data_IF_436455890082
#
_entry.id   IF_436455890082
#
_cell.length_a   1.000
_cell.length_b   1.000
_cell.length_c   1.000
_cell.angle_alpha   90.00
_cell.angle_beta   90.00
_cell.angle_gamma   90.00
#
_symmetry.space_group_name_H-M   'P 1'
#
loop_
_entity.id
_entity.type
_entity.pdbx_description
1 polymer ?
#
# COMPACT_ATOMS: atom_id res chain seq x y z
N UNK A 1 -36.57 -10.02 -3.54
CA UNK A 1 -36.86 -10.47 -1.92
C UNK A 1 -35.54 -11.35 -1.92
N UNK A 2 -35.00 -10.72 -1.58
CA UNK A 2 -33.41 -11.79 -1.25
C UNK A 2 -33.45 -12.24 -0.03
N UNK A 3 -33.01 -14.36 -0.33
CA UNK A 3 -33.12 -15.10 0.67
C UNK A 3 -32.53 -14.47 2.01
N UNK A 4 -32.85 -14.75 3.30
CA UNK A 4 -32.64 -14.43 4.51
C UNK A 4 -30.92 -14.62 4.80
N UNK A 5 -30.33 -15.98 3.78
CA UNK A 5 -29.31 -16.25 3.81
C UNK A 5 -27.81 -15.41 2.87
N UNK A 6 -28.92 -15.32 1.90
CA UNK A 6 -27.69 -14.05 1.28
C UNK A 6 -27.49 -12.96 1.78
N UNK A 7 -28.16 -12.10 3.08
CA UNK A 7 -28.10 -11.40 3.64
C UNK A 7 -27.10 -11.28 4.58
N UNK A 8 -27.42 -12.39 5.55
CA UNK A 8 -26.44 -12.66 6.31
C UNK A 8 -25.21 -13.17 6.24
N UNK A 9 -24.58 -13.29 4.75
CA UNK A 9 -23.48 -13.94 4.32
C UNK A 9 -22.86 -12.83 3.76
N UNK A 10 -23.44 -11.73 3.47
CA UNK A 10 -23.28 -10.65 2.76
C UNK A 10 -23.10 -9.37 3.97
N UNK A 11 -23.45 -9.54 5.58
CA UNK A 11 -23.34 -8.84 6.89
C UNK A 11 -22.24 -9.61 7.31
N UNK A 12 -21.66 -10.86 6.62
CA UNK A 12 -20.54 -11.20 7.95
C UNK A 12 -19.03 -10.88 6.78
N UNK A 13 -19.50 -10.84 5.46
CA UNK A 13 -18.13 -10.45 4.80
C UNK A 13 -17.70 -9.38 4.90
N UNK A 14 -18.86 -7.90 5.28
CA UNK A 14 -18.33 -6.52 5.12
C UNK A 14 -17.68 -6.54 6.65
N UNK A 15 -18.31 -7.81 7.99
CA UNK A 15 -18.14 -7.05 8.77
C UNK A 15 -16.32 -7.83 8.96
N UNK A 16 -16.28 -8.78 8.49
CA UNK A 16 -14.57 -9.48 8.14
C UNK A 16 -14.08 -8.17 7.92
N UNK A 17 -14.21 -7.47 6.67
CA UNK A 17 -13.82 -6.53 5.48
C UNK A 17 -13.31 -5.81 6.89
N UNK A 18 -14.35 -5.05 7.62
CA UNK A 18 -13.99 -3.95 8.28
C UNK A 18 -13.03 -4.37 9.48
N UNK A 19 -12.70 -5.74 10.06
CA UNK A 19 -12.02 -6.25 10.91
C UNK A 19 -10.49 -6.51 10.14
N UNK A 20 -10.48 -6.46 8.85
CA UNK A 20 -9.44 -6.25 8.38
C UNK A 20 -8.71 -5.02 7.89
N UNK A 21 -9.69 -4.06 7.32
CA UNK A 21 -9.40 -3.07 7.67
C UNK A 21 -8.81 -2.26 8.18
N UNK A 22 -9.67 -2.22 9.83
CA UNK A 22 -9.23 -1.76 10.96
C UNK A 22 -7.56 -2.11 11.22
N UNK A 23 -7.41 -3.48 11.45
CA UNK A 23 -6.23 -4.49 11.38
C UNK A 23 -4.95 -3.62 10.55
N UNK A 24 -5.39 -3.32 9.33
CA UNK A 24 -4.45 -3.01 8.31
C UNK A 24 -4.16 -0.87 8.57
N UNK A 25 -4.95 -0.59 8.89
CA UNK A 25 -4.67 0.71 9.39
C UNK A 25 -4.23 1.09 11.00
N UNK A 26 -4.59 0.28 11.69
CA UNK A 26 -2.88 0.19 12.89
C UNK A 26 -2.06 -0.39 12.92
N UNK A 27 -1.74 -1.04 11.66
CA UNK A 27 -0.75 -1.34 11.35
C UNK A 27 0.49 -0.43 10.65
N UNK A 28 -0.61 -0.02 9.61
CA UNK A 28 -0.09 1.44 8.83
C UNK A 28 0.46 2.82 9.48
N UNK A 29 -0.34 2.77 10.72
CA UNK A 29 -0.66 3.87 11.70
C UNK A 29 1.54 3.54 12.59
N UNK A 30 1.58 2.66 12.89
CA UNK A 30 2.76 2.00 13.63
C UNK A 30 3.84 2.54 12.84
N UNK A 31 3.75 1.67 11.52
CA UNK A 31 4.77 2.19 10.43
C UNK A 31 4.85 3.46 10.23
N UNK A 32 4.14 4.03 9.79
CA UNK A 32 4.08 5.32 9.82
C UNK A 32 5.13 6.47 10.96
N UNK A 33 4.60 6.26 11.88
CA UNK A 33 5.07 6.75 13.18
C UNK A 33 7.05 6.13 13.36
N UNK A 34 7.06 4.95 13.13
CA UNK A 34 8.50 4.19 13.05
C UNK A 34 9.16 5.11 11.91
N UNK A 35 8.47 5.27 11.05
CA UNK A 35 9.20 6.30 9.94
C UNK A 35 9.62 7.76 9.98
N UNK A 36 8.23 8.24 10.61
CA UNK A 36 9.05 9.32 10.97
C UNK A 36 10.02 9.67 12.18
N UNK A 37 9.92 8.68 13.46
CA UNK A 37 10.64 8.69 14.23
C UNK A 37 12.57 8.87 13.69
N UNK A 38 12.29 7.67 12.99
CA UNK A 38 13.58 7.05 12.03
C UNK A 38 13.78 8.29 11.13
N UNK A 39 13.12 8.73 10.60
CA UNK A 39 13.44 10.00 9.72
C UNK A 39 13.67 11.47 10.70
N UNK A 40 12.74 12.00 11.51
CA UNK A 40 13.50 13.05 12.68
C UNK A 40 14.52 12.44 13.82
N UNK A 41 14.66 11.61 14.19
CA UNK A 41 15.62 11.75 15.16
C UNK A 41 17.57 10.97 14.75
N UNK A 42 17.79 10.40 13.57
CA UNK A 42 18.81 9.93 12.79
C UNK A 42 18.81 10.97 11.40
N UNK A 43 20.45 10.93 11.91
CA UNK A 43 21.59 11.54 10.69
C UNK A 43 21.40 10.52 9.17
N UNK A 44 20.12 9.93 9.16
CA UNK A 44 19.85 8.96 7.81
C UNK A 44 21.16 9.46 6.47
N UNK A 45 21.59 8.83 6.05
CA UNK A 45 22.13 8.90 4.57
C UNK A 45 20.58 9.60 3.23
N UNK A 46 20.84 10.98 2.46
CA UNK A 46 20.00 11.48 1.90
C UNK A 46 18.66 10.39 0.90
N UNK A 47 19.52 9.21 0.42
CA UNK A 47 18.84 8.29 -0.01
C UNK A 47 18.10 7.51 0.50
N UNK A 48 17.89 7.51 2.21
CA UNK A 48 18.01 5.98 2.66
C UNK A 48 16.55 7.14 3.28
N UNK A 49 16.59 8.58 3.49
CA UNK A 49 15.79 9.47 3.69
C UNK A 49 14.87 9.60 2.92
N UNK A 50 15.04 9.27 1.27
CA UNK A 50 14.26 9.40 0.57
C UNK A 50 13.36 8.02 -0.01
N UNK A 51 13.91 7.07 0.33
CA UNK A 51 13.51 5.42 0.14
C UNK A 51 12.45 5.93 1.14
N UNK A 52 12.89 5.85 2.50
CA UNK A 52 11.45 5.57 3.46
C UNK A 52 10.41 6.83 3.56
N UNK A 53 10.41 8.16 3.08
CA UNK A 53 10.09 9.17 2.80
C UNK A 53 8.77 8.61 1.58
N UNK A 54 9.09 7.77 0.50
CA UNK A 54 8.58 7.27 -0.47
C UNK A 54 7.46 5.91 0.46
N UNK A 55 8.13 5.20 0.75
CA UNK A 55 7.84 4.37 1.78
C UNK A 55 6.43 4.72 2.58
N UNK A 56 6.76 6.04 3.58
CA UNK A 56 5.78 6.81 4.26
C UNK A 56 4.87 7.09 3.29
N UNK A 57 4.89 7.64 2.54
CA UNK A 57 4.14 7.90 1.25
C UNK A 57 3.11 7.01 0.95
N UNK A 58 3.67 5.51 0.52
CA UNK A 58 2.63 4.18 0.20
C UNK A 58 2.24 4.30 1.72
N UNK A 59 2.36 3.95 2.90
CA UNK A 59 1.15 3.57 4.16
C UNK A 59 0.05 4.81 4.37
N UNK A 60 0.71 6.09 3.78
CA UNK A 60 -0.17 7.24 3.85
C UNK A 60 -1.33 6.77 3.20
N UNK A 61 -0.86 6.58 1.98
CA UNK A 61 -2.16 6.13 1.35
C UNK A 61 -3.12 5.05 1.44
N UNK A 62 -2.16 4.17 1.70
CA UNK A 62 -2.91 3.01 2.23
C UNK A 62 -3.66 3.27 3.18
N UNK A 63 -3.24 3.60 4.03
CA UNK A 63 -4.04 4.34 5.60
C UNK A 63 -5.80 4.86 5.02
N UNK A 64 -5.12 5.95 4.15
CA UNK A 64 -6.01 6.80 3.72
C UNK A 64 -7.65 5.65 2.91
N UNK A 65 -7.25 4.57 2.38
CA UNK A 65 -7.47 3.82 1.70
C UNK A 65 -8.76 2.89 2.18
N UNK A 66 -7.54 2.09 3.27
CA UNK A 66 -8.33 1.55 4.40
C UNK A 66 -9.62 2.35 5.06
N UNK A 67 -9.06 3.77 5.68
CA UNK A 67 -10.66 3.74 5.80
C UNK A 67 -11.41 4.55 4.89
N UNK A 68 -11.62 4.66 4.10
CA UNK A 68 -12.59 4.76 2.55
C UNK A 68 -13.34 3.42 2.48
N UNK A 69 -12.63 2.15 2.44
CA UNK A 69 -13.29 1.04 2.72
C UNK A 69 -14.15 0.21 3.78
N UNK A 70 -13.94 0.80 5.00
CA UNK A 70 -13.84 0.85 6.33
C UNK A 70 -15.67 1.43 6.28
N UNK A 71 -15.16 2.80 5.74
CA UNK A 71 -16.61 3.59 5.92
C UNK A 71 -17.81 3.10 4.63
N UNK A 72 -17.36 2.68 3.91
CA UNK A 72 -18.39 2.08 2.96
C UNK A 72 -18.84 0.65 3.38
N UNK A 73 -17.86 -0.23 4.10
CA UNK A 73 -18.51 -1.58 4.37
C UNK A 73 -19.37 -0.92 5.68
N UNK A 74 -19.06 -0.02 6.51
CA UNK A 74 -19.90 0.48 7.79
C UNK A 74 -21.47 1.10 7.03
N UNK A 75 -21.48 1.52 6.19
CA UNK A 75 -22.51 2.14 5.04
C UNK A 75 -23.60 0.37 4.93
N UNK A 76 -22.95 0.07 4.53
CA UNK A 76 -23.57 -1.26 3.69
C UNK A 76 -23.80 -2.10 5.22
N UNK A 77 -23.26 -2.04 6.38
CA UNK A 77 -23.98 -2.69 7.46
C UNK A 77 -24.93 -2.01 8.30
N UNK A 78 -24.69 -0.98 8.47
CA UNK A 78 -25.84 0.38 8.59
C UNK A 78 -26.78 0.21 7.78
N UNK A 79 -26.99 -0.03 6.66
CA UNK A 79 -27.65 -0.62 5.29
C UNK A 79 -28.76 -2.01 5.34
N UNK A 80 -28.21 -2.61 5.76
CA UNK A 80 -28.67 -3.99 5.82
C UNK A 80 -29.33 -4.05 7.10
N UNK A 81 -28.98 -3.43 8.39
CA UNK A 81 -29.56 -3.36 9.56
C UNK A 81 -30.87 -2.03 10.49
N UNK A 82 -30.49 -1.34 9.66
CA UNK A 82 -31.53 -0.22 9.83
C UNK A 82 -32.25 0.45 8.41
N UNK A 83 -32.39 -0.81 7.13
CA UNK A 83 -32.73 -0.05 5.53
C UNK A 83 -32.93 1.37 5.39
N UNK A 84 -31.39 1.84 6.09
CA UNK A 84 -30.82 3.26 5.87
C UNK A 84 -30.36 3.59 4.76
N UNK A 85 -31.09 4.66 3.97
CA UNK A 85 -30.78 5.02 2.42
C UNK A 85 -29.06 6.22 2.79
N UNK A 86 -28.36 5.74 2.24
CA UNK A 86 -27.60 6.64 1.77
C UNK A 86 -26.65 7.62 0.89
N UNK A 87 -27.43 7.89 -0.33
CA UNK A 87 -27.49 8.55 -1.53
C UNK A 87 -27.86 9.91 -1.35
N UNK A 88 -26.42 10.84 -1.39
CA UNK A 88 -25.59 11.78 -0.88
C UNK A 88 -24.59 11.97 -2.02
N UNK A 89 -24.49 13.44 -1.69
CA UNK A 89 -23.21 13.87 -2.24
C UNK A 89 -22.11 13.23 -1.66
N UNK A 90 -21.79 13.66 -0.37
CA UNK A 90 -21.12 12.53 0.31
C UNK A 90 -20.90 11.29 -0.18
N UNK A 91 -21.51 10.32 -0.44
CA UNK A 91 -21.65 8.98 -1.04
C UNK A 91 -20.62 8.93 -1.94
N UNK A 92 -21.07 10.09 -2.97
CA UNK A 92 -20.69 9.78 -4.17
C UNK A 92 -18.98 10.52 -3.98
N UNK A 93 -18.74 10.97 -3.77
CA UNK A 93 -17.44 11.66 -3.32
C UNK A 93 -16.70 10.46 -2.56
N UNK A 94 -17.36 10.05 -1.89
CA UNK A 94 -16.57 8.83 -1.38
C UNK A 94 -16.15 7.58 -2.63
N UNK A 95 -16.95 7.07 -3.03
CA UNK A 95 -17.19 6.70 -4.31
C UNK A 95 -16.00 6.98 -5.13
N UNK A 96 -16.44 7.73 -5.55
CA UNK A 96 -14.88 8.27 -6.11
C UNK A 96 -13.60 8.64 -5.88
N UNK A 97 -13.55 9.32 -4.29
CA UNK A 97 -12.36 9.02 -3.76
C UNK A 97 -11.65 7.73 -3.71
N UNK A 98 -12.39 6.28 -3.47
CA UNK A 98 -12.09 5.36 -3.07
C UNK A 98 -10.88 4.80 -4.92
N UNK A 99 -11.44 4.93 -5.87
CA UNK A 99 -10.66 4.85 -7.35
C UNK A 99 -9.47 5.67 -7.22
N UNK A 100 -9.25 6.44 -6.94
CA UNK A 100 -8.29 7.68 -6.98
C UNK A 100 -7.40 7.51 -5.81
N UNK A 101 -7.72 7.13 -4.59
CA UNK A 101 -6.61 6.95 -3.94
C UNK A 101 -6.04 5.71 -3.79
N UNK A 102 -6.95 4.54 -4.50
CA UNK A 102 -6.27 3.25 -5.12
C UNK A 102 -5.32 3.54 -6.37
N UNK A 103 -5.41 4.39 -7.16
CA UNK A 103 -4.59 5.04 -8.38
C UNK A 103 -3.29 5.41 -7.86
N UNK A 104 -3.67 6.15 -6.49
CA UNK A 104 -2.47 7.10 -5.94
C UNK A 104 -1.66 6.00 -5.64
N UNK A 105 -2.43 4.59 -4.95
CA UNK A 105 -1.32 4.11 -4.06
C UNK A 105 -0.26 2.84 -5.42
N UNK A 106 -1.15 2.64 -6.24
CA UNK A 106 -0.33 1.64 -7.52
C UNK A 106 0.54 2.80 -7.86
N UNK A 107 0.57 4.06 -8.47
CA UNK A 107 1.66 4.92 -8.70
C UNK A 107 2.90 5.07 -7.90
N UNK A 108 2.21 5.13 -7.11
CA UNK A 108 3.33 5.39 -5.57
C UNK A 108 4.01 4.37 -5.70
N UNK A 109 3.97 3.26 -6.36
CA UNK A 109 4.99 2.33 -6.41
C UNK A 109 5.86 2.42 -7.65
N UNK A 110 5.32 3.20 -8.73
CA UNK A 110 6.45 3.31 -9.90
C UNK A 110 7.27 5.07 -9.36
N UNK A 111 6.80 5.38 -8.34
CA UNK A 111 7.76 6.31 -8.03
C UNK A 111 9.41 5.55 -7.14
N UNK A 112 9.09 4.52 -6.23
CA UNK A 112 9.75 4.03 -5.99
C UNK A 112 10.61 3.28 -6.92
N UNK A 113 9.82 2.40 -7.92
CA UNK A 113 11.02 2.01 -8.97
C UNK A 113 11.63 2.96 -9.99
N UNK A 114 11.37 4.37 -10.29
CA UNK A 114 11.57 5.55 -10.75
C UNK A 114 12.49 5.83 -9.56
N UNK A 115 12.35 6.12 -8.57
CA UNK A 115 13.68 6.62 -7.85
C UNK A 115 15.01 5.68 -8.32
N UNK A 116 14.73 4.45 -8.24
CA UNK A 116 15.87 3.44 -8.23
C UNK A 116 16.19 3.97 -9.41
N UNK A 117 15.29 3.57 -10.79
CA UNK A 117 15.73 3.98 -12.28
C UNK A 117 16.78 5.27 -12.23
N UNK A 118 16.42 5.99 -11.54
CA UNK A 118 17.29 7.57 -11.46
C UNK A 118 18.64 7.46 -11.19
N UNK A 119 18.74 6.54 -9.89
CA UNK A 119 19.99 6.33 -9.01
C UNK A 119 20.92 5.03 -9.56
N UNK A 120 20.15 4.63 -10.45
CA UNK A 120 21.21 2.75 -10.94
C UNK A 120 21.81 3.20 -12.40
N UNK A 121 20.88 3.84 -13.16
CA UNK A 121 21.03 3.97 -14.53
C UNK A 121 21.14 5.60 -14.87
N UNK A 122 20.56 6.69 -14.47
CA UNK A 122 21.17 8.10 -14.33
C UNK A 122 21.89 8.50 -13.45
N UNK A 123 22.63 7.78 -12.57
CA UNK A 123 23.70 8.35 -11.78
C UNK A 123 24.68 9.55 -11.29
N UNK A 124 24.85 10.24 -12.82
CA UNK A 124 25.51 10.87 -13.58
C UNK A 124 24.91 12.12 -13.85
N UNK A 125 23.68 12.14 -13.63
CA UNK A 125 22.03 13.35 -13.38
C UNK A 125 22.08 13.84 -12.16
N UNK A 126 22.76 15.09 -11.49
CA UNK A 126 22.75 15.29 -10.78
C UNK A 126 21.15 15.84 -9.91
N UNK A 127 20.38 16.67 -10.94
CA UNK A 127 19.13 16.90 -10.42
C UNK A 127 18.36 16.23 -10.64
N UNK A 128 17.90 14.70 -11.04
CA UNK A 128 17.06 13.83 -10.56
C UNK A 128 17.55 13.18 -9.30
N UNK A 129 18.53 13.37 -8.90
CA UNK A 129 18.45 12.86 -7.44
C UNK A 129 18.75 14.12 -6.22
N UNK A 130 17.85 15.12 -6.80
CA UNK A 130 17.46 16.03 -5.73
C UNK A 130 15.98 15.84 -4.96
N UNK A 131 16.58 15.26 -3.90
CA UNK A 131 15.22 15.45 -2.48
C UNK A 131 13.77 16.02 -2.96
N UNK A 132 13.72 17.18 -3.74
CA UNK A 132 12.80 17.88 -3.59
C UNK A 132 12.03 17.31 -4.71
N UNK A 133 12.86 16.83 -5.50
CA UNK A 133 11.91 16.24 -6.54
C UNK A 133 11.07 15.05 -6.74
N UNK A 134 11.51 14.57 -4.95
CA UNK A 134 10.41 13.27 -4.47
C UNK A 134 9.61 13.77 -3.99
N UNK A 135 9.88 15.03 -3.34
CA UNK A 135 8.83 15.47 -2.46
C UNK A 135 7.30 16.00 -3.49
N UNK A 136 7.80 16.59 -4.33
CA UNK A 136 6.74 17.35 -5.62
C UNK A 136 6.19 16.27 -6.14
N UNK A 137 6.69 15.27 -6.82
CA UNK A 137 6.28 14.07 -7.49
C UNK A 137 4.45 13.49 -6.86
N UNK A 138 4.87 13.02 -5.68
CA UNK A 138 3.75 12.38 -4.91
C UNK A 138 2.54 13.21 -4.94
N UNK A 139 2.64 14.89 -4.84
CA UNK A 139 1.98 15.81 -4.72
C UNK A 139 1.00 16.10 -6.60
N UNK A 140 2.20 16.18 -7.15
CA UNK A 140 1.79 15.91 -8.49
C UNK A 140 1.12 14.85 -9.14
N UNK A 141 1.21 13.87 -8.12
CA UNK A 141 0.71 12.45 -9.13
C UNK A 141 -0.47 12.37 -8.05
N UNK A 142 -1.14 12.79 -6.87
CA UNK A 142 -2.43 13.09 -6.57
C UNK A 142 -3.36 13.87 -7.53
N UNK A 143 -2.63 14.96 -7.87
CA UNK A 143 -3.79 16.10 -9.07
C UNK A 143 -3.86 15.28 -10.01
N UNK A 144 -2.86 14.57 -10.69
CA UNK A 144 -3.32 13.79 -11.48
C UNK A 144 -3.93 12.37 -11.54
N UNK A 145 -3.74 11.83 -10.25
CA UNK A 145 -5.15 10.92 -10.72
C UNK A 145 -6.43 11.17 -10.20
N UNK A 146 -6.70 12.77 -9.57
CA UNK A 146 -7.86 12.97 -9.44
C UNK A 146 -8.33 13.75 -11.14
N UNK A 147 -7.46 14.46 -11.64
CA UNK A 147 -7.82 14.50 -12.88
C UNK A 147 -7.92 13.50 -14.06
N UNK A 148 -6.69 11.94 -14.40
CA UNK A 148 -7.37 11.13 -14.99
C UNK A 148 -8.70 10.30 -14.37
N UNK A 149 -9.17 10.62 -13.52
CA UNK A 149 -10.24 9.74 -13.14
C UNK A 149 -11.56 10.64 -12.60
N UNK A 150 -11.87 11.81 -12.85
CA UNK A 150 -12.39 12.62 -13.26
C UNK A 150 -13.35 12.45 -14.35
N UNK A 151 -12.97 11.77 -15.24
CA UNK A 151 -14.28 11.30 -16.15
C UNK A 151 -15.11 10.76 -16.25
N UNK A 152 -14.75 9.55 -14.73
CA UNK A 152 -15.52 9.01 -13.83
C UNK A 152 -17.24 9.63 -13.32
N UNK A 153 -16.99 11.19 -13.11
CA UNK A 153 -17.69 11.69 -12.62
C UNK A 153 -18.75 12.56 -13.30
N UNK A 154 -18.04 12.63 -14.87
CA UNK A 154 -18.70 13.26 -15.68
C UNK A 154 -19.09 12.61 -16.55
N UNK A 155 -18.88 11.26 -16.60
CA UNK A 155 -19.92 10.18 -17.43
C UNK A 155 -21.01 9.57 -16.65
N UNK A 156 -21.05 10.26 -14.77
CA UNK A 156 -22.04 9.97 -14.29
C UNK A 156 -21.89 8.39 -13.59
N UNK A 157 -20.71 8.08 -13.36
CA UNK A 157 -20.54 6.14 -14.00
C UNK A 157 -20.25 6.04 -12.20
N UNK A 158 -20.64 7.15 -11.28
CA UNK A 158 -20.44 6.38 -9.81
C UNK A 158 -22.00 6.69 -9.59
N UNK A 159 -22.40 5.68 -9.39
CA UNK A 159 -24.36 5.69 -8.60
C UNK A 159 -24.24 4.85 -7.13
N UNK A 160 -24.93 5.64 -6.68
CA UNK A 160 -25.50 4.64 -5.59
C UNK A 160 -26.30 3.38 -5.98
N UNK A 161 -25.68 2.12 -5.20
CA UNK A 161 -25.93 0.78 -5.47
C UNK A 161 -26.96 0.18 -4.34
N UNK A 162 -27.95 0.29 -4.66
CA UNK A 162 -29.46 0.01 -3.39
C UNK A 162 -28.97 -1.20 -2.75
N UNK A 163 -28.31 -2.28 -3.38
CA UNK A 163 -28.55 -3.43 -2.90
C UNK A 163 -26.89 -3.69 -1.77
N UNK A 164 -26.36 -2.71 -1.91
CA UNK A 164 -24.88 -2.75 -1.36
C UNK A 164 -25.13 -1.60 -0.34
N UNK A 165 -26.12 -0.43 -0.45
CA UNK A 165 -26.30 1.17 0.74
C UNK A 165 -24.79 1.84 0.49
N UNK A 166 -23.98 1.58 -0.32
CA UNK A 166 -23.17 2.75 -0.61
C UNK A 166 -23.00 3.38 -2.22
N UNK A 167 -22.08 4.06 -2.49
CA UNK A 167 -21.98 4.41 -3.87
C UNK A 167 -20.37 4.28 -4.70
N UNK A 168 -20.66 3.57 -5.72
CA UNK A 168 -19.30 3.08 -6.26
C UNK A 168 -19.95 2.34 -8.04
N UNK A 169 -18.92 2.43 -8.72
CA UNK A 169 -18.68 2.52 -9.74
C UNK A 169 -19.79 0.95 -10.30
N UNK A 170 -20.73 0.71 -10.39
CA UNK A 170 -21.45 -0.15 -11.12
C UNK A 170 -21.05 -1.37 -11.83
N UNK A 171 -20.96 -3.03 -11.91
CA UNK A 171 -20.22 -3.77 -12.26
C UNK A 171 -20.22 -3.87 -13.77
N UNK A 172 -21.56 -3.18 -14.53
CA UNK A 172 -22.02 -3.91 -15.56
C UNK A 172 -21.73 -1.89 -16.57
N UNK A 173 -21.35 -1.13 -15.64
CA UNK A 173 -20.58 -0.05 -16.37
C UNK A 173 -18.98 -0.23 -16.81
N UNK A 174 -19.37 -0.91 -17.89
CA UNK A 174 -17.77 -1.57 -18.29
C UNK A 174 -16.60 -0.50 -18.84
N UNK A 175 -17.50 0.91 -19.18
CA UNK A 175 -16.61 1.48 -19.81
C UNK A 175 -15.95 2.69 -18.09
N UNK A 176 -16.40 2.70 -17.21
CA UNK A 176 -16.09 3.55 -16.43
C UNK A 176 -14.84 2.08 -15.62
N UNK A 177 -15.31 0.94 -15.28
CA UNK A 177 -14.70 0.10 -15.14
C UNK A 177 -12.91 -0.57 -15.82
N UNK A 178 -13.24 -0.16 -17.12
CA UNK A 178 -12.13 -0.42 -18.17
C UNK A 178 -11.35 0.79 -17.78
N UNK A 179 -11.82 1.96 -17.58
CA UNK A 179 -10.82 3.26 -17.60
C UNK A 179 -10.22 2.89 -16.47
N UNK A 180 -10.97 2.83 -15.17
CA UNK A 180 -10.32 2.70 -13.52
C UNK A 180 -9.09 1.78 -13.43
N UNK A 181 -9.46 0.03 -14.59
CA UNK A 181 -8.65 -1.03 -14.51
C UNK A 181 -7.50 0.32 -14.89
N UNK A 182 -7.54 0.52 -16.03
CA UNK A 182 -6.65 0.28 -17.26
C UNK A 182 -5.52 1.90 -16.38
N UNK A 183 -6.18 2.64 -16.11
CA UNK A 183 -5.69 3.92 -15.39
C UNK A 183 -4.98 3.35 -14.08
N UNK A 184 -5.16 2.69 -13.27
CA UNK A 184 -5.18 2.40 -11.56
C UNK A 184 -4.26 0.92 -11.72
N UNK A 185 -4.59 0.12 -12.47
CA UNK A 185 -3.37 -0.91 -12.63
C UNK A 185 -2.86 -1.30 -13.65
N UNK A 186 -2.96 -1.30 -14.98
CA UNK A 186 -2.72 -1.42 -16.14
C UNK A 186 -1.33 -0.71 -16.83
N UNK A 187 -1.32 0.30 -16.52
CA UNK A 187 0.00 1.95 -16.69
C UNK A 187 0.60 1.60 -15.46
N UNK A 188 0.94 1.35 -14.16
CA UNK A 188 1.47 1.54 -13.63
C UNK A 188 2.26 0.50 -13.53
N UNK A 189 1.54 -1.10 -13.31
CA UNK A 189 1.85 -2.12 -13.99
C UNK A 189 2.86 -2.25 -14.82
N UNK A 190 2.68 -1.89 -16.49
CA UNK A 190 3.83 -1.69 -17.27
C UNK A 190 5.20 -0.71 -17.24
N UNK A 191 5.18 0.54 -16.41
CA UNK A 191 5.75 1.64 -16.42
C UNK A 191 6.70 0.44 -15.45
N UNK A 192 6.33 0.18 -14.23
CA UNK A 192 7.29 -0.81 -13.47
C UNK A 192 7.80 -1.79 -14.15
N UNK A 193 7.14 -2.42 -15.06
CA UNK A 193 7.77 -3.71 -15.97
C UNK A 193 8.95 -2.94 -16.72
N UNK A 194 8.67 -2.18 -17.53
CA UNK A 194 9.56 -1.37 -18.20
C UNK A 194 10.84 -0.81 -17.09
N UNK A 195 10.52 -0.22 -16.57
CA UNK A 195 11.68 0.22 -15.50
C UNK A 195 12.74 -0.59 -15.00
N UNK A 196 12.06 -1.90 -14.43
CA UNK A 196 12.63 -3.37 -14.43
C UNK A 196 13.61 -3.88 -15.92
N UNK A 197 13.21 -3.95 -16.52
CA UNK A 197 14.11 -4.58 -18.00
C UNK A 197 14.89 -3.57 -18.23
N UNK A 198 14.94 -1.99 -17.92
CA UNK A 198 15.84 -0.88 -18.09
C UNK A 198 17.02 -1.27 -17.31
N UNK A 199 16.57 -1.60 -15.50
CA UNK A 199 17.61 -1.61 -14.84
C UNK A 199 18.38 -3.04 -15.34
N UNK A 200 17.85 -3.82 -15.35
CA UNK A 200 18.46 -5.42 -15.44
C UNK A 200 19.45 -5.04 -16.64
N UNK A 201 18.92 -4.52 -17.61
CA UNK A 201 19.69 -4.30 -19.13
C UNK A 201 21.37 -3.62 -18.86
N UNK A 202 20.59 -2.62 -18.11
CA UNK A 202 21.99 -1.90 -17.64
C UNK A 202 23.33 -2.10 -16.67
N UNK A 203 22.50 -3.32 -15.78
CA UNK A 203 23.12 -3.81 -15.00
C UNK A 203 23.92 -5.21 -16.00
N UNK A 204 23.59 -5.65 -16.62
CA UNK A 204 24.25 -6.81 -17.49
C UNK A 204 25.04 -5.78 -18.54
N UNK A 205 24.86 -4.91 -18.96
CA UNK A 205 25.91 -3.88 -19.63
C UNK A 205 27.33 -3.32 -18.90
N UNK A 206 27.14 -3.04 -17.72
CA UNK A 206 28.33 -2.71 -17.05
C UNK A 206 29.90 -3.70 -17.21
N UNK A 207 30.60 -3.20 -17.40
CA UNK A 207 31.69 -4.25 -16.82
C UNK A 207 32.48 -4.69 -16.10
N UNK A 208 33.10 -5.75 -15.90
CA UNK A 208 33.00 -6.81 -14.29
C UNK A 208 34.25 -6.04 -13.58
N UNK A 209 35.00 -4.87 -13.88
CA UNK A 209 35.88 -4.47 -13.55
C UNK A 209 35.29 -3.26 -12.39
N UNK A 210 34.28 -3.32 -11.71
CA UNK A 210 33.40 -2.08 -10.62
C UNK A 210 34.09 -3.09 -9.57
N UNK A 211 34.44 -2.24 -8.84
CA UNK A 211 34.31 -2.13 -7.40
C UNK A 211 33.43 -3.28 -6.71
N UNK A 212 33.33 -4.12 -5.99
CA UNK A 212 32.33 -4.92 -5.38
C UNK A 212 31.75 -4.57 -4.48
N UNK A 213 31.96 -3.45 -4.17
CA UNK A 213 31.04 -2.61 -2.95
C UNK A 213 29.87 -2.04 -4.01
N UNK A 214 30.05 -1.52 -5.34
CA UNK A 214 29.41 -1.12 -6.01
C UNK A 214 27.95 -2.55 -6.34
N UNK A 215 28.53 -3.63 -6.89
CA UNK A 215 28.08 -4.59 -6.96
C UNK A 215 27.09 -5.35 -6.55
N UNK A 216 27.35 -4.92 -5.05
CA UNK A 216 26.77 -5.58 -3.56
C UNK A 216 25.63 -4.89 -3.82
N UNK A 217 25.64 -3.66 -3.49
CA UNK A 217 24.76 -2.57 -3.75
C UNK A 217 23.48 -2.17 -4.58
N UNK A 218 23.91 -2.75 -6.17
CA UNK A 218 23.23 -3.13 -7.17
C UNK A 218 22.66 -4.06 -6.84
N UNK A 219 23.07 -5.30 -6.38
CA UNK A 219 22.51 -6.55 -6.56
C UNK A 219 21.47 -6.34 -5.18
N UNK A 220 21.33 -5.68 -3.95
CA UNK A 220 20.52 -5.75 -3.51
C UNK A 220 19.33 -4.77 -3.68
N UNK A 221 19.81 -3.46 -4.38
CA UNK A 221 18.44 -2.94 -5.34
C UNK A 221 17.66 -3.52 -6.13
N UNK A 222 18.51 -4.82 -7.25
CA UNK A 222 17.58 -5.26 -7.83
C UNK A 222 16.74 -6.51 -7.48
N UNK A 223 17.21 -6.74 -5.87
CA UNK A 223 16.40 -7.96 -4.98
C UNK A 223 15.22 -6.59 -4.71
N UNK A 224 15.18 -5.61 -4.51
CA UNK A 224 14.32 -5.03 -3.93
C UNK A 224 13.48 -4.39 -5.16
N UNK A 225 13.47 -4.67 -6.46
CA UNK A 225 12.86 -4.21 -7.16
C UNK A 225 11.87 -5.91 -7.81
N UNK A 226 12.98 -6.65 -7.78
CA UNK A 226 12.30 -8.07 -7.76
C UNK A 226 11.01 -8.29 -6.87
N UNK A 227 11.49 -7.97 -5.88
CA UNK A 227 10.15 -7.57 -4.85
C UNK A 227 9.16 -6.91 -4.90
N UNK A 228 9.14 -5.63 -5.58
CA UNK A 228 8.40 -4.74 -6.00
C UNK A 228 7.53 -5.43 -7.03
N UNK A 229 8.09 -5.75 -7.97
CA UNK A 229 7.01 -7.00 -9.08
C UNK A 229 6.58 -8.00 -8.36
N UNK A 230 7.56 -8.85 -7.44
CA UNK A 230 6.81 -9.91 -7.13
C UNK A 230 5.57 -9.24 -6.17
N UNK A 231 5.48 -8.31 -5.50
CA UNK A 231 3.78 -7.46 -4.68
C UNK A 231 3.13 -7.20 -6.04
N UNK A 232 3.32 -6.33 -6.48
CA UNK A 232 2.50 -5.80 -7.47
C UNK A 232 1.81 -7.24 -8.62
N UNK A 233 2.61 -8.12 -8.82
CA UNK A 233 2.16 -9.14 -9.51
C UNK A 233 0.97 -10.30 -8.59
N UNK A 234 1.43 -9.77 -7.05
CA UNK A 234 0.59 -10.82 -5.99
C UNK A 234 -0.61 -9.65 -6.10
N UNK A 235 -0.74 -8.25 -6.08
CA UNK A 235 -2.09 -7.78 -6.04
C UNK A 235 -2.54 -8.04 -7.05
N UNK A 236 -1.97 -7.98 -8.55
CA UNK A 236 -2.72 -8.53 -9.82
C UNK A 236 -3.50 -9.74 -9.54
N UNK A 237 -2.95 -10.54 -9.37
CA UNK A 237 -3.19 -12.29 -8.75
C UNK A 237 -4.45 -12.29 -8.06
N UNK A 238 -4.43 -11.33 -7.26
CA UNK A 238 -5.93 -11.75 -5.78
C UNK A 238 -6.40 -10.60 -6.44
N UNK A 239 -6.41 -9.84 -7.76
CA UNK A 239 -7.80 -8.96 -8.32
C UNK A 239 -8.06 -9.67 -8.97
N UNK A 240 -7.69 -10.57 -9.35
CA UNK A 240 -8.33 -11.40 -10.53
C UNK A 240 -9.65 -12.36 -10.06
N UNK A 241 -10.10 -12.30 -8.99
CA UNK A 241 -11.20 -13.03 -8.47
C UNK A 241 -12.57 -11.75 -9.12
N UNK A 242 -12.28 -10.22 -8.43
CA UNK A 242 -12.70 -9.46 -9.38
C UNK A 242 -12.85 -9.61 -10.88
N UNK A 243 -11.98 -9.58 -11.13
CA UNK A 243 -12.11 -9.27 -12.83
C UNK A 243 -13.02 -10.66 -13.24
N UNK A 244 -12.46 -12.16 -12.81
CA UNK A 244 -13.57 -12.73 -13.33
C UNK A 244 -14.92 -12.63 -12.81
N UNK A 245 -15.43 -11.96 -11.72
CA UNK A 245 -16.79 -11.47 -11.50
C UNK A 245 -17.31 -10.55 -12.33
N UNK A 246 -16.20 -9.54 -12.93
CA UNK A 246 -17.04 -8.37 -13.99
C UNK A 246 -17.03 -9.41 -14.97
N UNK A 247 -16.46 -10.03 -15.38
CA UNK A 247 -16.70 -10.79 -16.47
C UNK A 247 -17.74 -11.79 -16.98
N UNK A 248 -18.07 -12.53 -15.41
CA UNK A 248 -19.44 -13.55 -15.40
C UNK A 248 -20.44 -12.56 -15.15
N UNK A 249 -20.70 -11.11 -15.20
CA UNK A 249 -21.91 -10.37 -14.85
C UNK A 249 -22.02 -9.76 -16.58
N UNK A 250 -20.37 -9.47 -17.05
CA UNK A 250 -20.69 -9.12 -18.68
C UNK A 250 -21.37 -10.38 -19.36
N UNK A 251 -21.22 -11.37 -18.63
CA UNK A 251 -21.90 -12.64 -20.07
C UNK A 251 -23.56 -12.86 -19.40
N UNK A 252 -23.91 -12.77 -18.44
CA UNK A 252 -24.58 -13.01 -17.79
C UNK A 252 -25.63 -11.80 -17.96
N UNK A 253 -25.69 -10.39 -18.04
CA UNK A 253 -26.19 -9.61 -17.65
C UNK A 253 -26.81 -9.26 -16.33
N UNK A 254 -26.55 -10.12 -15.38
CA UNK A 254 -27.03 -9.74 -14.03
C UNK A 254 -25.65 -9.64 -13.02
N UNK A 255 -26.17 -8.71 -12.27
CA UNK A 255 -24.82 -8.35 -11.16
C UNK A 255 -25.56 -9.60 -9.80
N UNK A 256 -24.28 -9.97 -9.74
CA UNK A 256 -24.84 -11.15 -8.32
C UNK A 256 -24.53 -10.42 -7.25
N UNK A 257 -25.47 -10.18 -6.54
CA UNK A 257 -25.63 -9.02 -5.43
C UNK A 257 -24.17 -9.39 -3.83
N UNK A 258 -23.49 -10.40 -4.23
CA UNK A 258 -22.44 -10.64 -3.64
C UNK A 258 -21.02 -10.67 -3.89
N UNK A 259 -20.98 -9.82 -5.34
CA UNK A 259 -19.97 -9.58 -6.05
C UNK A 259 -19.17 -9.03 -5.32
N UNK A 260 -19.97 -7.20 -5.17
CA UNK A 260 -18.68 -6.33 -4.16
C UNK A 260 -18.61 -6.77 -2.96
N UNK A 261 -19.05 -7.44 -2.53
CA UNK A 261 -18.52 -7.49 -1.30
C UNK A 261 -17.45 -8.85 -1.07
N UNK A 262 -17.51 -9.78 -2.06
CA UNK A 262 -16.54 -10.24 -2.32
C UNK A 262 -15.23 -10.05 -2.79
N UNK A 263 -15.14 -9.11 -3.92
CA UNK A 263 -14.43 -7.94 -4.30
C UNK A 263 -13.28 -7.31 -3.08
N UNK A 264 -14.13 -6.64 -1.85
CA UNK A 264 -13.91 -6.21 -1.30
C UNK A 264 -13.32 -6.81 0.19
N UNK A 265 -13.72 -8.14 0.92
CA UNK A 265 -12.80 -8.89 1.25
C UNK A 265 -11.68 -9.04 1.04
N UNK A 266 -11.51 -9.86 -0.97
CA UNK A 266 -10.18 -10.07 -1.73
C UNK A 266 -9.29 -8.75 -1.44
N UNK A 267 -9.49 -7.44 -1.68
CA UNK A 267 -9.08 -6.47 -1.46
C UNK A 267 -8.13 -6.02 -0.27
N UNK A 268 -9.28 -6.26 0.97
CA UNK A 268 -8.90 -5.90 2.13
C UNK A 268 -7.72 -6.99 2.47
N UNK A 269 -8.08 -8.29 2.33
CA UNK A 269 -7.05 -9.57 2.42
C UNK A 269 -5.45 -9.17 1.50
N UNK A 270 -5.97 -8.64 0.57
CA UNK A 270 -4.39 -8.43 -0.52
C UNK A 270 -3.71 -7.19 0.26
N UNK A 271 -4.14 -5.98 0.57
CA UNK A 271 -3.57 -4.64 0.97
C UNK A 271 -3.25 -5.18 3.05
N UNK A 272 -3.68 -6.21 3.48
CA UNK A 272 -3.21 -6.82 4.58
C UNK A 272 -2.02 -6.98 4.06
N UNK A 273 -1.87 -8.10 3.52
CA UNK A 273 -0.91 -8.75 2.77
C UNK A 273 0.55 -7.43 2.27
N UNK A 274 -0.13 -6.45 1.33
CA UNK A 274 0.95 -5.58 0.89
C UNK A 274 1.66 -4.94 1.99
N UNK A 275 0.58 -4.61 3.25
CA UNK A 275 1.44 -4.12 4.41
C UNK A 275 2.67 -5.14 5.17
N UNK A 276 1.83 -6.25 5.18
CA UNK A 276 3.21 -6.88 5.80
C UNK A 276 4.60 -7.36 4.99
N UNK A 277 3.77 -7.32 3.97
CA UNK A 277 5.16 -7.66 3.14
C UNK A 277 5.78 -6.88 2.93
N UNK A 278 5.99 -5.16 2.39
CA UNK A 278 6.51 -4.24 2.75
C UNK A 278 7.43 -3.92 3.65
N UNK A 279 7.20 -4.62 5.23
CA UNK A 279 7.85 -4.43 6.29
C UNK A 279 8.93 -5.66 5.95
N UNK A 280 8.22 -6.84 5.04
CA UNK A 280 9.11 -8.02 5.17
C UNK A 280 10.16 -7.51 4.05
N UNK A 281 9.97 -6.88 3.30
CA UNK A 281 10.66 -6.46 1.76
C UNK A 281 11.76 -5.50 2.11
N UNK A 282 11.77 -4.71 2.55
CA UNK A 282 12.29 -3.03 2.42
C UNK A 282 13.28 -4.03 3.59
N UNK A 283 14.30 -3.59 3.34
CA UNK A 283 15.80 -4.41 4.57
C UNK A 283 15.98 -3.23 5.44
N UNK A 284 15.53 -1.93 4.65
CA UNK A 284 16.18 -0.69 6.00
C UNK A 284 14.72 -0.71 7.17
N UNK A 285 13.40 -0.60 6.70
CA UNK A 285 12.39 -1.13 7.85
C UNK A 285 12.13 -2.60 7.82
N UNK A 286 12.63 -3.65 7.61
CA UNK A 286 13.19 -4.94 8.72
C UNK A 286 14.13 -4.69 9.54
N UNK A 287 14.99 -4.01 9.25
CA UNK A 287 16.82 -3.78 10.28
C UNK A 287 15.74 -2.92 11.05
N UNK A 288 15.44 -1.65 11.14
CA UNK A 288 14.44 -0.81 12.24
C UNK A 288 13.95 -1.67 13.38
N UNK A 289 12.46 -2.62 12.48
CA UNK A 289 11.09 -3.04 13.24
C UNK A 289 12.26 -4.18 13.87
N UNK A 290 13.06 -5.36 13.37
CA UNK A 290 13.92 -6.32 14.45
C UNK A 290 14.54 -5.40 15.39
N UNK A 291 15.53 -4.16 14.92
CA UNK A 291 16.15 -3.57 15.92
C UNK A 291 15.39 -3.53 16.86
N UNK A 292 14.36 -2.65 16.94
CA UNK A 292 13.36 -2.35 18.23
C UNK A 292 13.10 -3.68 19.01
N UNK A 293 12.55 -4.69 18.41
CA UNK A 293 12.17 -6.30 18.79
C UNK A 293 13.13 -6.42 19.57
N UNK A 294 14.28 -6.80 19.38
CA UNK A 294 15.61 -7.33 19.61
C UNK A 294 15.68 -6.61 20.94
N UNK A 295 15.75 -5.05 20.86
CA UNK A 295 16.47 -4.20 21.86
C UNK A 295 15.80 -4.59 23.33
N UNK A 296 13.94 -4.13 23.05
CA UNK A 296 13.16 -4.96 23.93
C UNK A 296 12.92 -6.11 24.46
N UNK A 297 13.58 -6.89 24.02
CA UNK A 297 14.09 -8.30 24.61
C UNK A 297 15.59 -8.50 25.44
N UNK A 298 16.34 -7.68 25.81
CA UNK A 298 17.18 -7.40 26.79
C UNK A 298 17.52 -6.30 27.50
N UNK A 299 17.19 -6.26 28.84
CA UNK A 299 16.88 -6.00 30.23
C UNK A 299 15.56 -5.35 30.96
N UNK A 300 15.55 -5.63 31.67
CA UNK A 300 16.28 -5.47 32.97
C UNK A 300 15.82 -7.03 34.02
N UNK A 301 17.01 -8.11 33.86
CA UNK A 301 17.41 -8.53 35.10
C UNK A 301 18.55 -8.96 35.95
N UNK A 302 19.92 -8.08 35.51
CA UNK A 302 21.13 -8.40 35.87
C UNK A 302 21.42 -6.80 36.23
N UNK A 303 21.14 -6.20 36.57
CA UNK A 303 20.85 -4.68 37.59
C UNK A 303 21.21 -4.80 39.07
N UNK A 304 20.43 -6.04 39.30
CA UNK A 304 20.10 -6.40 40.59
C UNK A 304 21.45 -7.10 41.65
N UNK A 305 21.65 -8.00 40.42
CA UNK A 305 23.52 -8.54 41.17
C UNK A 305 24.48 -7.93 41.12
N UNK A 306 24.49 -6.52 40.82
CA UNK A 306 26.05 -6.15 40.67
C UNK A 306 26.11 -5.03 41.87
N UNK A 307 25.09 -4.59 42.52
CA UNK A 307 24.75 -4.45 43.45
C UNK A 307 24.94 -4.67 45.00
N UNK A 308 24.95 -6.24 45.28
CA UNK A 308 25.16 -7.15 46.28
C UNK A 308 26.96 -7.72 46.12
N UNK A 309 27.50 -7.42 45.73
CA UNK A 309 29.06 -7.99 45.94
C UNK A 309 29.87 -6.55 46.03
N UNK A 310 29.74 -5.21 46.00
CA UNK A 310 31.14 -3.95 46.18
C UNK A 310 31.12 -3.99 47.76
N UNK A 311 30.97 -5.01 48.64
CA UNK A 311 31.51 -4.49 50.22
C UNK A 311 33.24 -5.41 50.20
N UNK A 312 33.73 -4.99 49.55
CA UNK A 312 35.05 -5.59 50.24
C UNK A 312 35.97 -4.65 51.05
N UNK A 313 36.06 -4.86 52.37
CA UNK A 313 36.84 -4.02 53.76
C UNK A 313 38.11 -3.93 52.84
N UNK A 314 38.80 -2.60 53.13
CA UNK A 314 39.70 -1.89 52.92
C UNK A 314 40.71 -2.13 54.30
N UNK A 315 41.55 -3.34 54.05
CA UNK A 315 42.56 -3.67 55.64
C UNK A 315 43.95 -3.27 55.23
N UNK A 316 44.52 -3.08 56.22
CA UNK A 316 46.15 -2.76 56.09
C UNK A 316 46.71 -1.95 55.50
N UNK A 317 47.60 -0.92 55.53
CA UNK A 317 48.58 -0.74 56.77
C UNK A 317 49.74 -1.50 56.07
N UNK A 318 50.63 -0.05 56.01
CA UNK A 318 51.64 -0.03 56.66
C UNK A 318 53.00 0.75 55.37
#
# INVERSE_FOLDING_TARGET
MFSNQTKLIGFILSLITVIHSTFTCFISIVIIFIIIYELYYKNLKREERTTLFLCANIYLFLLIYMIILSLMNIQTILGDLYERDFNSSLCIFIGYLSPVILCVLYHSFVNQAFFRLCRIVYFRYRWLQLHWCYIIIPVLQLILAFALLSPLLVWHDIIYLLDEHYCYAAFMNFRGILWTAFISYVIPASIVFIIYIRITIFIRQQPHNQTQAIQRRQARDLLVIRRILITVGLLITLGFPSVVLVIMGAITGEEYVLSFRITWISLSISMTGLSIAMVLFIPQLKSIVWKKFQRNRITPGTAILESSIQVRPDIRNR
#
